data_IF_637440838670
#
_entry.id   IF_637440838670
#
_cell.length_a   1.000
_cell.length_b   1.000
_cell.length_c   1.000
_cell.angle_alpha   90.00
_cell.angle_beta   90.00
_cell.angle_gamma   90.00
#
_symmetry.space_group_name_H-M   'P 1'
#
loop_
_entity.id
_entity.type
_entity.pdbx_description
1 polymer ?
#
# COMPACT_ATOMS: atom_id res chain seq x y z
N UNK A 1 11.53 11.69 -9.30
CA UNK A 1 10.74 10.49 -9.50
C UNK A 1 9.52 10.35 -8.66
N UNK A 2 8.76 9.95 -9.11
CA UNK A 2 7.00 9.37 -8.74
C UNK A 2 7.41 8.24 -7.29
N UNK A 3 6.68 8.16 -6.14
CA UNK A 3 6.59 6.99 -5.17
C UNK A 3 5.84 6.03 -5.56
N UNK A 4 4.80 6.58 -6.66
CA UNK A 4 4.44 5.06 -7.46
C UNK A 4 5.63 4.41 -7.82
N UNK A 5 6.09 5.04 -9.07
CA UNK A 5 7.17 4.00 -9.96
C UNK A 5 8.45 3.42 -8.57
N UNK A 6 8.67 4.02 -7.43
CA UNK A 6 9.32 3.45 -6.58
C UNK A 6 8.88 2.11 -5.97
N UNK A 7 7.64 2.46 -5.84
CA UNK A 7 6.78 1.35 -5.14
C UNK A 7 6.20 0.35 -6.18
N UNK A 8 6.25 0.74 -7.09
CA UNK A 8 6.47 -0.55 -9.00
C UNK A 8 7.78 -1.01 -8.53
N UNK A 9 9.16 -0.59 -8.62
CA UNK A 9 10.51 -1.21 -8.22
C UNK A 9 10.82 -2.10 -7.40
N UNK A 10 9.78 -2.04 -6.44
CA UNK A 10 10.22 -2.72 -5.11
C UNK A 10 8.99 -3.99 -4.80
N UNK A 11 8.18 -3.58 -5.84
CA UNK A 11 6.84 -4.57 -5.62
C UNK A 11 7.19 -5.86 -5.33
N UNK A 12 8.34 -6.66 -5.99
CA UNK A 12 7.90 -7.84 -6.56
C UNK A 12 9.00 -8.20 -4.97
N UNK A 13 10.06 -7.50 -4.75
CA UNK A 13 10.88 -7.60 -3.13
C UNK A 13 10.10 -7.64 -2.12
N UNK A 14 8.85 -7.34 -1.89
CA UNK A 14 7.87 -6.83 -1.00
C UNK A 14 7.49 -8.73 -0.11
N UNK A 15 7.24 -8.24 0.97
CA UNK A 15 6.30 -9.15 1.87
C UNK A 15 4.77 -9.78 1.15
N UNK A 16 3.92 -10.72 1.00
CA UNK A 16 3.00 -11.14 0.96
C UNK A 16 2.06 -9.82 1.49
N UNK A 17 2.47 -9.50 2.53
CA UNK A 17 1.43 -8.73 3.37
C UNK A 17 1.86 -7.31 2.98
N UNK A 18 2.90 -6.80 2.49
CA UNK A 18 3.44 -5.46 1.95
C UNK A 18 2.41 -5.25 0.61
N UNK A 19 2.71 -6.62 -0.03
CA UNK A 19 2.31 -6.72 -1.50
C UNK A 19 0.60 -5.62 -1.92
N UNK A 20 -0.11 -6.39 -0.54
CA UNK A 20 -1.09 -5.56 -0.43
C UNK A 20 -1.65 -4.71 0.00
N UNK A 21 -0.69 -3.93 0.53
CA UNK A 21 -0.48 -2.90 0.80
C UNK A 21 -0.46 -1.76 -0.33
N UNK A 22 0.79 -2.13 -0.89
CA UNK A 22 1.24 -1.57 -2.32
C UNK A 22 0.23 -1.85 -3.44
N UNK A 23 0.03 -2.58 -3.29
CA UNK A 23 -0.93 -3.02 -4.28
C UNK A 23 -2.18 -1.66 -4.10
N UNK A 24 -2.63 -1.89 -2.89
CA UNK A 24 -3.83 -0.75 -3.10
C UNK A 24 -3.33 0.48 -3.02
N UNK A 25 -2.02 1.23 -2.89
CA UNK A 25 -1.72 2.26 -3.00
C UNK A 25 -1.32 2.32 -4.65
N UNK A 26 -1.45 1.83 -5.42
CA UNK A 26 -1.04 1.32 -6.80
C UNK A 26 -2.00 1.66 -7.36
N UNK A 27 -2.90 0.97 -7.54
CA UNK A 27 -4.19 0.94 -7.90
C UNK A 27 -5.55 2.03 -7.72
N UNK A 28 -4.99 2.82 -6.26
CA UNK A 28 -6.36 3.80 -6.25
C UNK A 28 -5.35 5.12 -4.52
N UNK A 29 -4.31 5.83 -5.49
CA UNK A 29 -3.49 6.30 -5.09
C UNK A 29 -4.24 7.86 -4.18
N UNK A 30 -5.17 8.08 -4.59
CA UNK A 30 -5.67 9.33 -4.12
C UNK A 30 -6.85 9.09 -3.14
N UNK A 31 -7.63 7.96 -3.30
CA UNK A 31 -8.33 7.44 -2.37
C UNK A 31 -7.38 7.03 -1.13
N UNK A 32 -6.17 6.55 -1.28
CA UNK A 32 -5.36 5.88 -0.03
C UNK A 32 -5.13 7.40 0.80
N UNK A 33 -4.46 8.64 -0.21
CA UNK A 33 -4.28 9.80 0.65
C UNK A 33 -5.54 9.90 1.19
N UNK A 34 -6.42 9.99 1.27
CA UNK A 34 -8.05 10.55 2.16
C UNK A 34 -7.81 9.29 3.58
N UNK A 35 -7.02 8.29 3.31
CA UNK A 35 -7.35 7.15 4.76
C UNK A 35 -6.09 7.16 5.73
N UNK A 36 -6.58 7.41 6.97
CA UNK A 36 -6.15 6.86 8.09
C UNK A 36 -5.45 5.53 8.00
N UNK A 37 -4.26 5.37 8.90
CA UNK A 37 -3.61 3.82 9.10
C UNK A 37 -4.67 2.68 9.14
N UNK A 38 -5.30 3.25 10.28
CA UNK A 38 -6.47 1.99 10.19
C UNK A 38 -7.35 1.62 9.37
N UNK A 39 -7.68 2.65 8.54
CA UNK A 39 -8.88 2.01 7.29
C UNK A 39 -7.88 2.18 6.26
N UNK A 40 -6.84 2.08 6.02
CA UNK A 40 -5.90 1.38 5.04
C UNK A 40 -5.57 0.15 5.60
N UNK A 41 -5.19 -0.48 6.22
CA UNK A 41 -5.24 -1.65 7.10
C UNK A 41 -6.00 -2.72 6.83
N UNK A 42 -7.54 -2.10 7.42
CA UNK A 42 -8.43 -2.66 7.04
C UNK A 42 -9.06 -3.21 5.68
N UNK A 43 -8.95 -2.58 5.06
CA UNK A 43 -8.79 -2.26 3.32
C UNK A 43 -7.95 -2.75 2.14
N UNK A 44 -6.75 -2.89 2.83
CA UNK A 44 -5.78 -4.17 2.51
C UNK A 44 -5.56 -5.19 2.92
N UNK A 45 -6.32 -5.62 4.07
CA UNK A 45 -6.36 -7.13 5.05
C UNK A 45 -5.49 -7.17 5.76
N UNK A 46 -4.83 -5.75 6.39
CA UNK A 46 -3.84 -6.16 7.13
C UNK A 46 -3.82 -5.81 8.50
N UNK A 47 -2.61 -5.80 9.30
CA UNK A 47 -2.74 -5.29 10.42
C UNK A 47 -2.23 -4.18 10.80
N UNK A 48 -2.54 -2.98 11.36
CA UNK A 48 -1.78 -1.57 11.44
C UNK A 48 -0.29 -1.57 11.19
N UNK A 49 0.54 -2.74 11.68
CA UNK A 49 1.90 -2.58 12.04
C UNK A 49 2.43 -2.81 10.81
N UNK A 50 1.57 -3.49 9.81
CA UNK A 50 1.70 -3.77 7.90
C UNK A 50 1.74 -2.69 7.58
N UNK A 51 1.71 -1.61 8.16
CA UNK A 51 1.38 0.13 6.90
C UNK A 51 2.34 0.77 7.41
#
# INVERSE_FOLDING_TARGET
MNLLNNIEAIFSTLSRQERKVALKVLQNPQEVQSMNITKLAKKAGVSNATI
#
